data_IF_975275489487
#
_entry.id   IF_975275489487
#
_cell.length_a   1.000
_cell.length_b   1.000
_cell.length_c   1.000
_cell.angle_alpha   90.00
_cell.angle_beta   90.00
_cell.angle_gamma   90.00
#
_symmetry.space_group_name_H-M   'P 1'
#
loop_
_entity.id
_entity.type
_entity.pdbx_description
1 polymer ?
#
# COMPACT_ATOMS: atom_id res chain seq x y z
N UNK A 1 -7.74 -54.23 -41.80
CA UNK A 1 -7.04 -53.04 -41.31
C UNK A 1 -7.76 -52.30 -40.76
N UNK A 2 -7.17 -52.35 -39.02
CA UNK A 2 -8.15 -51.30 -37.87
C UNK A 2 -7.34 -50.16 -37.70
N UNK A 3 -8.12 -49.27 -38.28
CA UNK A 3 -7.43 -47.93 -37.63
C UNK A 3 -7.82 -47.61 -36.47
N UNK A 4 -6.59 -47.39 -35.13
CA UNK A 4 -6.97 -47.43 -34.18
C UNK A 4 -6.71 -45.64 -33.88
N UNK A 5 -7.77 -45.37 -33.90
CA UNK A 5 -7.67 -43.39 -33.25
C UNK A 5 -7.76 -43.03 -31.98
N UNK A 6 -6.29 -42.82 -31.40
CA UNK A 6 -6.04 -42.17 -30.25
C UNK A 6 -6.27 -40.74 -30.27
N UNK A 7 -7.45 -40.70 -29.58
CA UNK A 7 -8.08 -39.72 -28.79
C UNK A 7 -6.88 -38.92 -27.78
N UNK A 8 -6.18 -38.21 -27.87
CA UNK A 8 -5.40 -37.45 -26.83
C UNK A 8 -6.24 -36.20 -26.55
N UNK A 9 -6.46 -36.44 -25.45
CA UNK A 9 -7.42 -35.93 -24.09
C UNK A 9 -6.18 -34.41 -23.37
N UNK A 10 -5.94 -33.20 -23.95
CA UNK A 10 -5.39 -32.40 -23.60
C UNK A 10 -6.49 -32.01 -22.69
N UNK A 11 -5.82 -32.26 -21.22
CA UNK A 11 -6.59 -32.25 -19.91
C UNK A 11 -6.00 -30.71 -20.05
N UNK A 12 -6.82 -29.73 -19.80
CA UNK A 12 -6.64 -27.90 -19.83
C UNK A 12 -6.40 -27.66 -18.29
N UNK A 13 -5.16 -27.88 -17.42
CA UNK A 13 -4.99 -27.52 -16.12
C UNK A 13 -5.04 -25.64 -16.21
N UNK A 14 -6.05 -25.41 -16.04
CA UNK A 14 -6.61 -23.88 -15.90
C UNK A 14 -5.42 -23.50 -14.56
N UNK A 15 -4.57 -23.08 -14.76
CA UNK A 15 -3.31 -22.80 -13.44
C UNK A 15 -4.16 -21.14 -13.28
N UNK A 16 -5.19 -21.64 -12.44
CA UNK A 16 -5.55 -19.93 -11.48
C UNK A 16 -4.06 -19.21 -11.29
N UNK A 17 -3.83 -18.44 -11.65
CA UNK A 17 -2.92 -17.27 -11.20
C UNK A 17 -3.91 -16.52 -10.05
N UNK A 18 -3.27 -16.66 -9.00
CA UNK A 18 -3.85 -15.88 -7.65
C UNK A 18 -2.74 -14.40 -7.74
N UNK A 19 -3.52 -13.39 -9.18
CA UNK A 19 -2.88 -12.15 -8.62
C UNK A 19 -3.12 -11.76 -6.90
N UNK A 20 -2.16 -11.52 -6.60
CA UNK A 20 -1.99 -10.84 -5.25
C UNK A 20 -2.72 -9.18 -5.64
N UNK A 21 -4.25 -8.81 -4.88
CA UNK A 21 -4.62 -7.91 -4.71
C UNK A 21 -3.31 -6.72 -4.50
N UNK A 22 -2.74 -5.38 -4.44
CA UNK A 22 -2.18 -4.64 -4.01
C UNK A 22 -3.41 -4.28 -3.20
N UNK A 23 -3.70 -3.94 -2.00
CA UNK A 23 -4.50 -2.75 -1.17
C UNK A 23 -3.54 -1.17 -0.89
N UNK A 24 -2.24 -1.78 -0.15
CA UNK A 24 -1.43 -0.15 -0.11
C UNK A 24 -0.25 -0.63 -0.36
N UNK A 25 0.83 0.39 -0.31
CA UNK A 25 2.02 1.01 -0.52
C UNK A 25 2.78 1.55 0.83
N UNK A 26 3.76 1.64 0.91
CA UNK A 26 4.50 2.96 1.62
C UNK A 26 3.73 2.99 3.26
N UNK A 27 2.93 2.13 3.14
CA UNK A 27 1.86 2.66 4.72
C UNK A 27 3.03 2.42 5.97
N UNK A 28 2.76 2.60 6.99
CA UNK A 28 2.89 2.31 8.44
C UNK A 28 2.78 1.26 8.97
N UNK A 29 3.76 0.03 9.09
CA UNK A 29 2.90 -1.02 10.35
C UNK A 29 4.10 -0.46 11.53
N UNK A 30 3.26 -1.26 12.62
CA UNK A 30 3.37 -1.27 13.87
C UNK A 30 2.88 -2.38 14.70
N UNK A 31 3.55 -2.48 15.64
CA UNK A 31 3.02 -4.32 16.28
C UNK A 31 2.38 -3.49 17.98
N UNK A 32 1.48 -4.80 18.72
CA UNK A 32 1.37 -4.55 19.89
C UNK A 32 2.18 -5.09 20.69
N UNK A 33 2.10 -4.31 21.82
CA UNK A 33 3.11 -4.43 23.33
C UNK A 33 2.28 -6.05 23.67
N UNK A 34 3.41 -6.45 24.57
CA UNK A 34 3.21 -7.80 25.67
C UNK A 34 1.52 -7.62 26.32
N UNK A 35 1.49 -6.68 26.82
CA UNK A 35 0.26 -6.14 27.62
C UNK A 35 -0.71 -6.61 26.63
N UNK A 36 -0.72 -6.87 25.44
CA UNK A 36 -2.16 -7.30 24.90
C UNK A 36 -2.61 -8.47 24.93
N UNK A 37 -1.57 -9.02 25.24
CA UNK A 37 -1.90 -10.55 25.60
C UNK A 37 -2.89 -10.95 26.44
N UNK A 38 -3.80 -12.00 25.94
CA UNK A 38 -5.10 -12.47 26.39
C UNK A 38 -6.08 -11.62 26.65
N UNK A 39 -6.48 -10.30 26.08
CA UNK A 39 -7.30 -9.34 25.66
C UNK A 39 -8.03 -9.89 24.62
N UNK A 40 -9.09 -9.25 24.74
CA UNK A 40 -10.27 -9.77 23.71
C UNK A 40 -10.23 -8.52 22.59
N UNK A 41 -10.18 -8.80 20.97
CA UNK A 41 -10.18 -7.88 19.94
C UNK A 41 -11.46 -7.70 19.66
N UNK A 42 -11.52 -7.08 18.91
CA UNK A 42 -12.85 -6.24 18.05
C UNK A 42 -13.68 -7.25 17.45
N UNK A 43 -13.08 -8.22 17.01
CA UNK A 43 -13.91 -10.08 16.61
C UNK A 43 -14.21 -10.69 17.41
N UNK A 44 -14.01 -10.39 18.85
CA UNK A 44 -14.41 -11.48 20.06
C UNK A 44 -13.48 -12.55 20.33
N UNK A 45 -12.20 -12.43 19.65
CA UNK A 45 -11.14 -13.14 20.25
C UNK A 45 -10.26 -12.81 20.80
N UNK A 46 -9.86 -13.70 21.68
CA UNK A 46 -8.59 -13.69 22.80
C UNK A 46 -7.46 -13.19 21.66
N UNK A 47 -6.45 -11.96 22.09
CA UNK A 47 -4.98 -11.68 21.13
C UNK A 47 -4.24 -12.56 21.61
N UNK A 48 -4.02 -13.08 20.76
CA UNK A 48 -2.66 -14.61 21.17
C UNK A 48 -1.37 -13.91 20.61
N UNK A 49 -0.23 -13.10 21.38
CA UNK A 49 0.65 -12.19 20.57
C UNK A 49 1.59 -13.69 19.82
N UNK A 50 1.11 -14.67 19.93
CA UNK A 50 2.72 -16.05 18.77
C UNK A 50 1.24 -16.21 17.80
N UNK A 51 -0.07 -15.72 17.79
CA UNK A 51 -0.31 -15.78 16.15
C UNK A 51 -0.01 -14.94 15.21
N UNK A 52 -0.72 -15.16 13.77
CA UNK A 52 0.03 -14.65 12.60
C UNK A 52 -1.49 -13.62 12.32
N UNK A 53 -1.67 -12.70 13.41
CA UNK A 53 -2.82 -11.95 13.31
C UNK A 53 -2.01 -10.10 13.27
N UNK A 54 -3.67 -9.15 13.15
CA UNK A 54 -3.36 -7.93 13.00
C UNK A 54 -4.77 -6.54 13.22
N UNK A 55 -4.54 -5.95 13.51
CA UNK A 55 -6.18 -4.91 13.60
C UNK A 55 -5.57 -4.13 12.14
N UNK A 56 -6.68 -4.32 12.07
CA UNK A 56 -6.91 -2.76 10.53
C UNK A 56 -8.09 -2.39 10.74
N UNK A 57 -7.84 -0.93 10.23
CA UNK A 57 -9.36 0.30 10.68
C UNK A 57 -10.45 -0.41 10.40
N UNK A 58 -10.65 -1.17 8.46
CA UNK A 58 -11.80 -1.00 7.40
C UNK A 58 -12.02 -1.97 7.50
N UNK A 59 -10.89 -3.12 7.07
CA UNK A 59 -10.52 -4.61 5.98
C UNK A 59 -11.98 -5.39 7.24
N UNK A 60 -12.64 -6.44 6.11
CA UNK A 60 -13.28 -7.67 6.71
C UNK A 60 -12.33 -8.17 7.55
N UNK A 61 -13.06 -8.48 8.56
CA UNK A 61 -12.35 -9.39 10.03
C UNK A 61 -11.95 -10.66 9.05
N UNK A 62 -11.07 -11.69 9.06
CA UNK A 62 -10.79 -12.78 8.51
C UNK A 62 -10.25 -12.64 6.85
N UNK A 63 -9.92 -11.28 6.60
CA UNK A 63 -9.08 -10.92 5.23
C UNK A 63 -7.40 -10.75 5.81
N UNK A 64 -6.92 -12.06 4.84
CA UNK A 64 -5.67 -12.55 4.91
C UNK A 64 -4.46 -12.13 3.87
N UNK A 65 -3.88 -10.89 4.50
CA UNK A 65 -3.27 -9.85 3.82
C UNK A 65 -1.43 -10.41 3.99
N UNK A 66 -1.03 -10.45 3.35
CA UNK A 66 0.26 -10.14 2.70
C UNK A 66 1.04 -9.13 3.02
N UNK A 67 2.00 -8.94 4.51
CA UNK A 67 2.70 -7.81 4.61
C UNK A 67 3.74 -7.79 3.98
N UNK A 68 4.53 -7.14 3.60
CA UNK A 68 6.02 -7.09 3.26
C UNK A 68 6.89 -6.10 3.55
N UNK A 69 7.65 -6.13 4.32
CA UNK A 69 8.39 -4.88 4.92
C UNK A 69 9.42 -4.41 3.67
N UNK A 70 8.89 -3.25 3.80
CA UNK A 70 9.93 -2.73 2.53
C UNK A 70 11.38 -2.47 2.74
N UNK A 71 11.75 -2.17 3.83
CA UNK A 71 13.28 -2.28 4.28
C UNK A 71 14.28 -3.43 4.23
N UNK A 72 13.47 -4.60 3.99
CA UNK A 72 14.00 -5.76 3.90
C UNK A 72 13.60 -6.66 3.11
N UNK A 73 12.36 -6.55 2.56
CA UNK A 73 12.06 -7.65 1.77
C UNK A 73 11.07 -8.70 2.69
N UNK A 74 11.38 -9.15 3.71
CA UNK A 74 10.45 -9.99 4.36
C UNK A 74 9.29 -10.08 4.36
N UNK A 75 8.50 -10.79 4.27
CA UNK A 75 7.17 -10.60 4.37
C UNK A 75 6.47 -11.92 5.29
N UNK A 76 5.43 -11.67 5.74
CA UNK A 76 4.20 -13.29 6.10
C UNK A 76 3.23 -12.52 5.99
N UNK A 77 2.23 -13.25 5.95
CA UNK A 77 0.53 -13.37 5.50
C UNK A 77 -0.09 -13.55 7.47
N UNK A 78 -0.97 -12.13 7.48
CA UNK A 78 -1.52 -12.09 8.52
C UNK A 78 -2.86 -12.27 8.73
N UNK A 79 -4.27 -12.32 9.57
CA UNK A 79 -5.36 -12.22 9.50
C UNK A 79 -5.59 -11.28 9.80
N UNK A 80 -6.76 -10.51 9.70
CA UNK A 80 -7.07 -9.11 10.47
C UNK A 80 -8.28 -9.81 11.27
N UNK A 81 -8.30 -9.54 12.92
CA UNK A 81 -8.98 -10.13 13.47
C UNK A 81 -9.26 -8.86 14.62
N UNK A 82 -8.59 -7.42 14.49
CA UNK A 82 -8.71 -6.33 15.35
C UNK A 82 -9.42 -5.25 14.61
N UNK A 83 -9.41 -3.81 15.32
CA UNK A 83 -9.55 -2.73 15.29
C UNK A 83 -8.75 -2.00 16.07
N UNK A 84 -7.99 -1.05 14.40
CA UNK A 84 -7.01 0.15 15.17
C UNK A 84 -6.21 -0.15 13.70
N UNK A 85 -4.90 0.39 14.01
CA UNK A 85 -4.46 1.21 15.04
C UNK A 85 -5.64 2.88 14.72
N UNK A 86 -5.73 3.35 16.34
CA UNK A 86 -6.39 4.92 16.31
C UNK A 86 -5.12 6.11 16.65
N UNK A 87 -4.10 5.72 15.87
CA UNK A 87 -3.11 6.45 15.28
C UNK A 87 -3.06 6.91 13.96
N UNK A 88 -2.93 8.41 13.82
CA UNK A 88 -2.49 9.12 12.24
C UNK A 88 -1.20 8.35 11.93
N UNK A 89 -1.18 7.90 10.84
CA UNK A 89 -0.60 7.98 9.77
C UNK A 89 0.17 6.42 10.20
N UNK A 90 -0.48 5.51 11.09
CA UNK A 90 -0.37 4.07 11.07
C UNK A 90 -1.60 3.39 10.56
N UNK A 91 -1.35 2.10 9.77
CA UNK A 91 -2.14 1.62 8.67
C UNK A 91 -2.34 0.07 9.26
N UNK A 92 -1.44 -0.13 10.25
CA UNK A 92 -1.92 -2.04 10.31
C UNK A 92 -1.00 -1.76 11.83
N UNK A 93 -1.47 -2.89 12.55
CA UNK A 93 -0.86 -2.98 14.43
C UNK A 93 -0.25 -4.55 13.99
N UNK A 94 0.48 -5.29 14.11
CA UNK A 94 0.71 -6.95 13.84
C UNK A 94 0.88 -7.36 14.95
N UNK A 95 0.44 -8.43 15.41
CA UNK A 95 1.33 -9.22 16.61
C UNK A 95 2.51 -9.26 16.45
N UNK A 96 2.86 -10.18 18.01
CA UNK A 96 4.34 -9.65 18.02
C UNK A 96 4.98 -11.21 17.11
N UNK A 97 4.74 -11.76 16.92
CA UNK A 97 4.84 -13.07 16.09
C UNK A 97 5.16 -12.52 14.54
N UNK A 98 4.61 -12.06 14.49
CA UNK A 98 4.20 -11.19 12.46
C UNK A 98 5.58 -10.06 12.62
N UNK A 99 5.94 -9.26 13.89
CA UNK A 99 6.31 -8.14 13.64
C UNK A 99 8.22 -8.75 13.64
N UNK A 100 7.96 -10.40 14.27
CA UNK A 100 9.65 -11.17 14.73
C UNK A 100 9.79 -11.52 13.31
N UNK A 101 8.67 -12.08 12.37
CA UNK A 101 8.69 -12.64 11.17
C UNK A 101 9.38 -11.47 10.23
N UNK A 102 8.75 -10.46 9.81
CA UNK A 102 9.33 -9.05 9.63
C UNK A 102 10.76 -8.61 9.83
N UNK A 103 11.41 -9.16 10.99
CA UNK A 103 12.54 -8.22 11.26
C UNK A 103 12.27 -6.76 12.14
N UNK A 104 11.37 -6.33 12.44
CA UNK A 104 10.86 -4.99 12.73
C UNK A 104 11.17 -4.96 14.30
N UNK A 105 11.05 -6.05 15.29
CA UNK A 105 11.11 -5.41 16.59
C UNK A 105 11.78 -4.72 17.07
N UNK A 106 12.92 -4.33 16.59
CA UNK A 106 14.14 -3.10 17.09
C UNK A 106 13.90 -1.73 16.85
N UNK A 107 13.04 -1.73 15.29
CA UNK A 107 12.37 -0.29 14.94
C UNK A 107 10.85 -0.45 15.18
N UNK A 108 10.17 -0.95 16.03
CA UNK A 108 9.03 -0.73 16.43
C UNK A 108 8.02 -0.14 15.50
N UNK A 109 8.44 0.48 14.28
CA UNK A 109 7.54 0.32 13.09
C UNK A 109 8.43 0.55 12.12
N UNK A 110 8.12 -0.01 10.55
CA UNK A 110 8.66 0.10 9.29
C UNK A 110 7.80 0.17 8.26
N UNK A 111 8.06 0.49 7.41
CA UNK A 111 6.90 0.76 5.88
C UNK A 111 6.75 -0.80 5.34
N UNK A 112 5.76 -0.66 5.01
CA UNK A 112 4.99 -2.30 4.68
C UNK A 112 4.48 -2.02 3.36
N UNK A 113 4.38 -3.13 2.41
CA UNK A 113 3.39 -3.17 1.43
C UNK A 113 1.98 -4.19 1.65
N UNK A 114 1.23 -3.62 1.38
CA UNK A 114 -0.14 -4.68 2.25
C UNK A 114 -0.73 -5.00 0.43
N UNK A 115 -0.37 -6.69 0.39
CA UNK A 115 -1.59 -7.51 -0.37
C UNK A 115 -2.71 -8.33 0.16
N UNK A 116 -4.04 -8.22 -0.67
CA UNK A 116 -5.19 -8.61 -0.30
C UNK A 116 -4.41 -10.10 -0.41
N UNK A 117 -4.87 -11.28 -0.03
CA UNK A 117 -4.27 -12.83 -0.46
C UNK A 117 -5.96 -13.42 -0.53
N UNK A 118 -6.79 -13.21 0.44
CA UNK A 118 -7.82 -13.32 0.28
C UNK A 118 -8.65 -12.15 1.50
N UNK A 119 -9.97 -11.89 0.63
CA UNK A 119 -10.72 -10.79 0.99
C UNK A 119 -11.77 -11.52 2.42
N UNK A 120 -11.66 -11.18 3.37
CA UNK A 120 -12.97 -11.91 4.47
C UNK A 120 -14.05 -11.25 4.13
N UNK A 121 -15.40 -11.90 4.97
CA UNK A 121 -16.48 -11.49 4.36
C UNK A 121 -16.94 -10.45 5.07
N UNK A 122 -17.83 -9.87 4.67
CA UNK A 122 -18.46 -8.44 5.30
C UNK A 122 -19.48 -8.95 6.17
N UNK A 123 -19.51 -9.53 7.15
CA UNK A 123 -19.97 -9.55 8.26
C UNK A 123 -20.95 -8.48 9.29
N UNK A 124 -22.08 -8.01 9.65
CA UNK A 124 -22.81 -7.25 10.03
C UNK A 124 -21.59 -6.85 11.60
N UNK A 125 -21.09 -7.81 12.36
CA UNK A 125 -20.18 -6.90 13.06
C UNK A 125 -18.92 -6.79 12.45
N UNK A 126 -18.41 -7.10 11.59
CA UNK A 126 -17.22 -6.68 10.47
C UNK A 126 -17.26 -5.18 10.33
N UNK A 127 -18.58 -4.67 9.84
CA UNK A 127 -19.11 -3.44 9.27
C UNK A 127 -19.39 -2.36 10.26
N UNK A 128 -20.31 -3.16 11.71
CA UNK A 128 -20.19 -1.73 12.52
C UNK A 128 -18.89 -1.54 12.97
N UNK A 129 -18.18 -2.51 13.82
CA UNK A 129 -16.75 -2.18 14.35
C UNK A 129 -16.07 -1.30 13.22
N UNK A 130 -16.21 -1.26 12.10
CA UNK A 130 -15.05 -0.55 11.20
C UNK A 130 -16.20 0.89 11.24
N UNK A 131 -17.24 1.34 11.02
CA UNK A 131 -17.95 2.44 11.28
C UNK A 131 -17.61 2.47 12.67
N UNK A 132 -17.56 2.48 13.61
CA UNK A 132 -17.15 2.77 15.06
C UNK A 132 -15.67 3.13 15.00
N UNK A 133 -14.55 2.30 14.24
CA UNK A 133 -13.09 2.97 14.18
C UNK A 133 -12.90 3.97 13.68
N UNK A 134 -14.01 4.43 12.46
CA UNK A 134 -13.85 5.69 11.61
C UNK A 134 -14.18 6.62 12.57
N UNK A 135 -15.27 6.21 13.45
CA UNK A 135 -16.12 7.43 14.27
C UNK A 135 -14.68 7.96 15.74
N UNK A 136 -13.99 6.54 15.82
CA UNK A 136 -12.93 6.70 16.88
C UNK A 136 -11.95 8.00 16.37
N UNK A 137 -11.64 7.75 14.95
CA UNK A 137 -10.09 8.71 13.78
C UNK A 137 -10.72 9.86 13.84
N UNK A 138 -12.34 10.42 13.48
CA UNK A 138 -12.94 11.45 13.17
C UNK A 138 -12.66 11.95 14.31
N UNK A 139 -13.06 11.35 15.51
CA UNK A 139 -13.45 12.53 17.31
C UNK A 139 -11.85 13.10 17.36
N UNK A 140 -11.00 11.89 17.44
CA UNK A 140 -9.42 12.17 17.57
C UNK A 140 -8.64 12.85 16.90
N UNK A 141 -9.07 13.05 15.05
CA UNK A 141 -8.43 13.61 14.25
C UNK A 141 -9.08 14.68 13.71
N UNK A 142 -9.61 15.95 13.93
CA UNK A 142 -11.30 16.27 13.47
C UNK A 142 -10.47 16.99 11.99
N UNK A 143 -9.45 17.52 12.08
CA UNK A 143 -9.15 18.03 10.91
C UNK A 143 -8.27 17.02 9.99
N UNK A 144 -8.27 15.55 10.44
CA UNK A 144 -7.88 14.55 9.03
C UNK A 144 -8.85 14.63 8.31
N UNK A 145 -10.22 14.00 8.87
CA UNK A 145 -11.34 13.76 8.00
C UNK A 145 -11.78 14.81 7.01
N UNK A 146 -11.51 15.87 7.29
CA UNK A 146 -12.44 16.82 6.32
C UNK A 146 -11.72 16.69 4.94
N UNK A 147 -10.33 16.28 4.83
CA UNK A 147 -9.37 15.53 4.40
C UNK A 147 -10.23 14.31 3.16
N UNK A 148 -10.68 13.70 4.00
CA UNK A 148 -11.62 12.14 3.60
C UNK A 148 -12.71 11.99 3.31
N UNK A 149 -13.30 13.07 4.07
CA UNK A 149 -15.10 13.05 3.47
C UNK A 149 -15.36 13.41 2.70
N UNK A 150 -14.77 14.41 1.27
CA UNK A 150 -15.24 14.22 0.15
C UNK A 150 -14.22 13.38 -0.64
N UNK A 151 -13.96 12.09 -0.14
CA UNK A 151 -13.63 11.02 -0.90
C UNK A 151 -13.98 9.52 -0.71
N UNK A 152 -14.63 9.02 0.35
CA UNK A 152 -15.21 7.53 0.92
C UNK A 152 -16.17 7.22 0.83
N UNK A 153 -17.18 7.92 -0.27
CA UNK A 153 -18.72 7.45 -0.60
C UNK A 153 -18.73 6.76 -1.41
N UNK A 154 -17.99 6.68 -2.91
CA UNK A 154 -17.96 6.48 -4.11
C UNK A 154 -16.68 5.18 -4.29
N UNK A 155 -15.92 4.94 -3.54
CA UNK A 155 -14.50 4.43 -3.82
C UNK A 155 -14.49 2.76 -3.76
N UNK A 156 -15.36 1.93 -3.89
CA UNK A 156 -14.86 0.70 -3.98
C UNK A 156 -14.82 -0.49 -5.57
N UNK A 157 -14.86 0.82 -6.70
CA UNK A 157 -15.35 0.41 -8.14
C UNK A 157 -14.15 1.47 -8.65
N UNK A 158 -13.29 2.43 -8.00
CA UNK A 158 -12.82 3.93 -8.98
C UNK A 158 -11.45 3.53 -8.33
N UNK A 159 -11.00 3.22 -7.38
CA UNK A 159 -9.09 3.25 -7.35
C UNK A 159 -8.69 2.52 -8.66
N UNK A 160 -8.79 1.86 -9.01
CA UNK A 160 -8.42 1.83 -10.31
C UNK A 160 -8.40 2.99 -11.65
N UNK A 161 -9.67 3.62 -11.69
CA UNK A 161 -9.61 4.68 -12.71
C UNK A 161 -9.06 5.88 -11.90
N UNK A 162 -8.43 6.12 -10.85
CA UNK A 162 -8.24 7.30 -10.54
C UNK A 162 -7.03 7.62 -10.64
N UNK A 163 -5.92 6.32 -10.33
CA UNK A 163 -4.58 6.57 -11.18
C UNK A 163 -4.28 6.81 -12.24
N UNK A 164 -5.43 5.80 -13.12
CA UNK A 164 -5.52 6.26 -14.81
C UNK A 164 -5.90 7.79 -15.00
N UNK A 165 -7.40 8.35 -14.00
CA UNK A 165 -7.21 9.93 -14.19
C UNK A 165 -6.40 10.83 -14.15
N UNK A 166 -5.37 10.64 -13.30
CA UNK A 166 -4.54 11.77 -13.32
C UNK A 166 -3.30 11.56 -14.32
N UNK A 167 -3.04 10.62 -15.22
CA UNK A 167 -3.08 10.85 -16.59
C UNK A 167 -3.72 10.78 -17.68
N UNK A 168 -4.77 11.23 -17.83
CA UNK A 168 -6.06 11.13 -18.43
C UNK A 168 -5.65 12.97 -19.27
N UNK A 169 -5.11 14.11 -18.44
CA UNK A 169 -4.93 14.92 -18.79
C UNK A 169 -3.35 15.49 -19.37
N UNK A 170 -2.72 14.23 -19.48
CA UNK A 170 -0.97 14.55 -20.62
C UNK A 170 -1.16 14.62 -21.82
N UNK A 171 -1.00 15.58 -22.54
CA UNK A 171 -0.83 16.05 -23.60
C UNK A 171 0.90 15.31 -24.32
N UNK A 172 0.33 14.12 -25.04
CA UNK A 172 1.57 14.19 -25.70
C UNK A 172 2.81 14.80 -26.45
N UNK A 173 2.72 15.98 -26.81
CA UNK A 173 3.89 16.98 -27.12
C UNK A 173 4.25 18.17 -25.98
N UNK A 174 3.91 17.45 -24.48
CA UNK A 174 4.17 18.56 -23.56
C UNK A 174 5.33 17.81 -22.47
N UNK A 175 5.56 18.69 -22.09
CA UNK A 175 7.28 17.87 -20.88
C UNK A 175 6.76 18.03 -19.48
N UNK A 176 6.69 17.28 -18.88
CA UNK A 176 6.51 16.69 -17.32
C UNK A 176 7.29 16.44 -16.36
N UNK A 177 7.12 16.77 -14.88
CA UNK A 177 8.01 16.33 -13.80
C UNK A 177 6.82 15.44 -12.94
N UNK A 178 7.34 14.26 -12.61
CA UNK A 178 7.09 13.32 -12.05
C UNK A 178 7.82 13.35 -10.72
N UNK A 179 7.19 13.40 -9.72
CA UNK A 179 7.69 14.09 -8.50
C UNK A 179 7.13 12.66 -7.36
N UNK A 180 8.06 11.36 -7.28
CA UNK A 180 7.73 9.97 -6.79
C UNK A 180 8.03 10.67 -5.41
N UNK A 181 8.18 10.94 -4.54
CA UNK A 181 8.53 11.41 -3.13
C UNK A 181 8.24 12.87 -2.38
N UNK A 182 7.98 13.16 -1.10
CA UNK A 182 8.82 14.15 -0.24
C UNK A 182 8.97 13.61 1.03
N UNK A 183 10.29 14.17 1.60
CA UNK A 183 10.79 13.88 2.47
C UNK A 183 11.04 14.52 2.96
N UNK A 184 11.26 14.32 4.72
CA UNK A 184 11.55 15.47 5.55
C UNK A 184 13.29 15.24 5.50
N UNK A 185 14.26 14.49 5.33
CA UNK A 185 15.54 14.57 5.27
C UNK A 185 16.05 14.19 3.68
N UNK A 186 17.31 14.43 3.45
CA UNK A 186 18.10 14.12 2.46
C UNK A 186 18.27 12.86 2.45
N UNK A 187 18.63 12.31 3.26
CA UNK A 187 18.83 10.75 3.77
C UNK A 187 17.64 9.51 3.24
N UNK A 188 16.48 10.20 3.63
CA UNK A 188 15.14 9.19 3.21
C UNK A 188 15.12 9.68 1.50
N UNK A 189 14.97 10.71 1.10
CA UNK A 189 15.00 10.99 -0.22
C UNK A 189 16.24 10.52 -0.89
N UNK A 190 17.49 10.07 -0.60
CA UNK A 190 18.58 9.51 -1.53
C UNK A 190 17.89 7.90 -1.78
N UNK A 191 17.58 7.07 -0.27
CA UNK A 191 17.12 5.66 -0.77
C UNK A 191 16.28 5.44 -1.82
N UNK A 192 15.61 6.78 -2.32
CA UNK A 192 14.24 6.73 -3.05
C UNK A 192 14.90 7.14 -4.58
N UNK A 193 15.76 7.71 -4.49
CA UNK A 193 16.32 8.26 -5.60
C UNK A 193 17.51 7.09 -6.19
N UNK A 194 17.93 6.71 -4.97
CA UNK A 194 18.99 5.37 -5.83
C UNK A 194 18.19 3.95 -6.13
N UNK A 195 16.92 3.44 -5.71
CA UNK A 195 16.03 2.76 -5.92
C UNK A 195 15.67 3.52 -7.32
N UNK A 196 15.54 4.33 -7.76
CA UNK A 196 14.94 4.72 -8.83
C UNK A 196 16.30 4.89 -10.18
N UNK A 197 17.46 5.09 -9.59
CA UNK A 197 18.59 5.20 -10.47
C UNK A 197 19.08 3.61 -10.95
N UNK A 198 18.84 2.67 -10.03
CA UNK A 198 19.41 1.02 -9.40
C UNK A 198 17.70 0.83 -10.93
N UNK A 199 16.75 1.37 -11.29
CA UNK A 199 16.08 0.75 -12.33
C UNK A 199 15.85 1.59 -13.40
N UNK A 200 17.06 1.94 -13.55
CA UNK A 200 17.28 3.03 -15.19
C UNK A 200 16.21 4.27 -15.22
N UNK A 201 15.60 4.58 -14.18
CA UNK A 201 15.26 6.14 -14.27
C UNK A 201 15.72 7.14 -14.50
N UNK A 202 16.16 7.77 -15.66
CA UNK A 202 16.76 9.03 -15.87
C UNK A 202 16.60 10.12 -15.28
N UNK A 203 16.86 11.30 -15.49
CA UNK A 203 16.53 12.72 -14.90
C UNK A 203 16.27 12.87 -13.53
N UNK A 204 16.62 12.14 -12.48
CA UNK A 204 15.95 11.79 -10.92
C UNK A 204 16.70 13.11 -10.42
N UNK A 205 16.28 14.10 -9.98
CA UNK A 205 16.96 14.89 -9.11
C UNK A 205 16.12 15.35 -7.98
N UNK A 206 17.01 15.97 -7.01
CA UNK A 206 16.37 16.24 -5.46
C UNK A 206 15.77 18.33 -5.79
N UNK A 207 14.58 18.09 -5.38
CA UNK A 207 14.45 19.48 -4.97
C UNK A 207 14.15 19.62 -3.58
N UNK A 208 14.93 20.84 -2.85
CA UNK A 208 14.54 20.99 -1.70
C UNK A 208 13.38 22.76 -1.60
N UNK A 209 12.71 22.08 -0.95
CA UNK A 209 12.05 23.86 -0.17
C UNK A 209 12.42 24.87 0.18
N UNK A 210 12.52 25.51 0.00
CA UNK A 210 13.45 26.92 0.92
C UNK A 210 12.38 27.20 2.25
N UNK A 211 10.98 26.93 2.29
CA UNK A 211 10.75 27.19 3.38
C UNK A 211 10.20 26.58 4.23
N UNK A 212 10.75 25.48 3.90
CA UNK A 212 9.66 24.37 4.75
C UNK A 212 10.75 23.08 4.92
N UNK A 213 12.35 22.96 4.16
CA UNK A 213 13.38 22.13 4.46
C UNK A 213 13.17 20.74 3.61
N UNK A 214 12.02 20.74 3.12
CA UNK A 214 11.26 19.21 2.35
C UNK A 214 12.12 18.90 1.39
N UNK A 215 12.57 17.86 0.77
CA UNK A 215 13.30 17.36 -0.11
C UNK A 215 12.34 16.81 -0.84
N UNK A 216 12.47 16.82 -2.16
CA UNK A 216 11.50 15.96 -3.00
C UNK A 216 12.41 15.44 -4.25
N UNK A 217 12.07 13.84 -4.16
CA UNK A 217 12.36 13.47 -5.75
C UNK A 217 11.75 13.31 -6.70
N UNK A 218 12.08 13.81 -7.77
CA UNK A 218 11.67 14.36 -9.00
C UNK A 218 12.15 13.41 -10.37
N UNK A 219 11.69 13.20 -11.09
CA UNK A 219 11.92 12.82 -12.48
C UNK A 219 11.90 13.80 -13.22
N UNK A 220 12.60 14.71 -13.88
CA UNK A 220 12.12 15.50 -14.66
C UNK A 220 12.27 15.52 -16.24
N UNK A 221 11.76 16.25 -17.25
CA UNK A 221 11.80 16.30 -18.56
C UNK A 221 11.16 15.11 -19.46
N UNK A 222 10.05 14.70 -18.48
CA UNK A 222 9.62 13.47 -19.40
C UNK A 222 8.64 13.62 -20.10
N UNK A 223 8.62 13.46 -21.27
CA UNK A 223 8.15 13.74 -22.72
C UNK A 223 6.52 13.24 -22.50
N UNK A 224 5.57 13.63 -22.71
CA UNK A 224 3.92 13.66 -22.19
C UNK A 224 3.86 12.21 -22.80
N UNK A 225 4.28 11.48 -23.94
CA UNK A 225 4.29 10.29 -24.28
C UNK A 225 4.57 9.45 -23.65
N UNK A 226 5.71 9.46 -22.65
CA UNK A 226 6.46 8.73 -22.17
C UNK A 226 5.95 8.38 -20.35
N UNK A 227 5.24 9.30 -20.19
CA UNK A 227 4.64 9.40 -19.04
C UNK A 227 3.98 8.55 -18.76
N UNK A 228 2.99 7.51 -19.35
CA UNK A 228 2.17 6.06 -18.93
C UNK A 228 3.62 5.12 -19.15
N UNK A 229 4.36 5.10 -19.69
CA UNK A 229 5.84 4.17 -19.60
C UNK A 229 5.69 4.34 -18.25
N UNK A 230 6.67 5.65 -17.83
CA UNK A 230 7.06 5.89 -16.67
C UNK A 230 6.58 5.35 -15.48
N UNK A 231 5.02 5.47 -15.57
CA UNK A 231 4.75 5.38 -14.28
C UNK A 231 4.01 3.58 -14.53
N UNK A 232 4.03 3.44 -14.81
CA UNK A 232 4.11 1.53 -15.15
C UNK A 232 5.32 1.15 -14.59
N UNK A 233 6.64 1.49 -14.97
CA UNK A 233 7.97 1.20 -14.37
C UNK A 233 7.64 1.39 -12.93
N UNK A 234 7.25 2.82 -12.36
CA UNK A 234 7.23 3.08 -10.76
C UNK A 234 6.32 2.23 -10.04
N UNK A 235 4.83 1.85 -10.87
CA UNK A 235 4.12 0.78 -10.24
C UNK A 235 5.11 -0.65 -10.13
N UNK A 236 5.73 -1.17 -10.83
CA UNK A 236 6.65 -2.28 -10.75
C UNK A 236 7.99 -2.28 -10.04
N UNK A 237 8.41 -0.90 -9.43
CA UNK A 237 9.70 -0.89 -8.69
C UNK A 237 8.42 -0.61 -7.45
N UNK A 238 7.35 -0.37 -7.30
CA UNK A 238 6.72 -0.14 -5.88
C UNK A 238 6.27 0.90 -5.53
N UNK A 239 6.56 1.71 -6.34
CA UNK A 239 5.99 3.48 -6.47
C UNK A 239 4.93 3.69 -6.75
N UNK A 240 3.68 3.85 -6.10
CA UNK A 240 2.29 3.57 -6.73
C UNK A 240 2.06 4.97 -6.39
N UNK A 241 2.40 6.12 -5.77
CA UNK A 241 2.13 7.44 -5.06
C UNK A 241 3.11 8.34 -5.94
N UNK A 242 2.26 9.02 -6.94
CA UNK A 242 3.41 10.38 -7.32
C UNK A 242 2.37 11.34 -7.63
N UNK A 243 3.04 12.36 -8.44
CA UNK A 243 2.43 13.71 -8.65
C UNK A 243 3.14 14.17 -10.30
N UNK A 244 2.02 13.81 -11.44
CA UNK A 244 2.37 14.61 -12.45
C UNK A 244 1.81 15.67 -12.62
N UNK A 245 3.35 17.00 -12.76
CA UNK A 245 3.22 17.96 -12.94
C UNK A 245 3.45 18.40 -14.45
N UNK A 246 2.92 19.42 -15.58
CA UNK A 246 3.73 19.94 -16.86
C UNK A 246 4.33 20.89 -16.21
N UNK A 247 5.64 20.78 -17.13
CA UNK A 247 7.06 21.66 -16.91
C UNK A 247 6.79 23.22 -17.66
N UNK A 248 6.83 24.00 -17.10
CA UNK A 248 6.56 25.47 -16.95
C UNK A 248 7.65 25.37 -17.71
N UNK A 249 7.88 25.68 -19.02
CA UNK A 249 8.91 26.57 -19.96
C UNK A 249 9.19 28.21 -18.88
N UNK A 250 10.03 27.96 -18.54
CA UNK A 250 10.81 29.21 -17.75
C UNK A 250 11.89 29.88 -18.99
#
# INVERSE_FOLDING_TARGET
>A
MKKFLVLFFISFFSINLFSLELYKSNVTASFYGADFHGKKTSNGELFNMNDLTCAHKSLPFDTILKVTNLENGKSVNVRVNDRGPFILNREIDLSTQAAKDLDMVKSGTVKVKLEIVKKGPNTKLSVQTAKSAAAIMAKRYPNSVKKSSKKDSEKTVVAEKKSAQKVQNVNANDIYNIQVGAFSTKAAANKTAQLLLKNDFKNVVFQTSKSTGVVRVVIKNVPGKEVENITKKLHSVGICEYLVKKSVKR
#
